data_IF_259123444604
#
_entry.id   IF_259123444604
#
_cell.length_a   1.000
_cell.length_b   1.000
_cell.length_c   1.000
_cell.angle_alpha   90.00
_cell.angle_beta   90.00
_cell.angle_gamma   90.00
#
_symmetry.space_group_name_H-M   'P 1'
#
loop_
_entity.id
_entity.type
_entity.pdbx_description
1 polymer ?
#
# COMPACT_ATOMS: atom_id res chain seq x y z
N UNK A 1 95.76 -95.95 -25.08
CA UNK A 1 96.40 -95.01 -24.62
C UNK A 1 95.47 -94.03 -24.81
N UNK A 2 95.58 -93.60 -26.68
CA UNK A 2 95.05 -92.76 -27.79
C UNK A 2 93.18 -92.81 -27.07
N UNK A 3 92.42 -93.76 -27.10
CA UNK A 3 91.51 -93.36 -26.42
C UNK A 3 90.63 -92.69 -25.16
N UNK A 4 91.41 -93.06 -24.23
CA UNK A 4 91.88 -92.55 -23.14
C UNK A 4 91.84 -90.35 -23.48
N UNK A 5 93.05 -90.63 -24.12
CA UNK A 5 93.58 -89.00 -24.43
C UNK A 5 91.95 -88.33 -25.27
N UNK A 6 91.59 -88.72 -26.20
CA UNK A 6 90.18 -88.11 -26.85
C UNK A 6 89.38 -88.22 -26.41
N UNK A 7 88.90 -89.06 -25.35
CA UNK A 7 88.00 -88.87 -24.22
C UNK A 7 88.14 -87.75 -23.44
N UNK A 8 89.52 -87.54 -22.54
CA UNK A 8 89.65 -86.37 -22.01
C UNK A 8 89.41 -85.36 -23.23
N UNK A 9 89.71 -85.10 -23.86
CA UNK A 9 89.63 -83.79 -24.92
C UNK A 9 88.43 -83.57 -24.88
N UNK A 10 87.64 -84.65 -25.50
CA UNK A 10 86.68 -84.32 -25.09
C UNK A 10 85.45 -83.70 -24.06
N UNK A 11 85.77 -84.48 -23.34
CA UNK A 11 85.23 -83.95 -21.86
C UNK A 11 85.89 -82.41 -21.18
N UNK A 12 87.06 -81.99 -22.06
CA UNK A 12 87.03 -80.73 -21.72
C UNK A 12 86.92 -79.61 -22.45
N UNK A 13 86.52 -80.07 -23.63
CA UNK A 13 85.70 -79.14 -24.73
C UNK A 13 83.99 -78.98 -24.49
N UNK A 14 83.94 -80.35 -23.75
CA UNK A 14 82.40 -80.29 -23.19
C UNK A 14 82.15 -78.94 -21.76
N UNK A 15 83.43 -79.49 -20.81
CA UNK A 15 83.80 -78.18 -20.20
C UNK A 15 83.09 -77.15 -20.38
N UNK A 16 84.32 -77.12 -21.08
CA UNK A 16 84.59 -75.76 -21.76
C UNK A 16 83.12 -74.58 -22.39
N UNK A 17 82.61 -75.83 -22.88
CA UNK A 17 81.11 -75.38 -23.73
C UNK A 17 80.33 -74.86 -22.33
N UNK A 18 80.16 -75.86 -21.68
CA UNK A 18 78.85 -75.61 -20.58
C UNK A 18 79.31 -74.21 -19.36
N UNK A 19 80.63 -74.28 -19.26
CA UNK A 19 81.06 -73.28 -18.99
C UNK A 19 80.40 -71.56 -19.57
N UNK A 20 81.07 -71.69 -20.66
CA UNK A 20 80.55 -70.70 -21.69
C UNK A 20 79.15 -70.45 -21.44
N UNK A 21 78.36 -71.42 -21.92
CA UNK A 21 76.62 -71.35 -21.74
C UNK A 21 76.01 -71.17 -20.36
N UNK A 22 77.04 -70.84 -18.88
CA UNK A 22 76.55 -70.52 -17.75
C UNK A 22 76.71 -69.35 -18.12
N UNK A 23 77.94 -68.52 -18.26
CA UNK A 23 78.66 -67.47 -18.45
C UNK A 23 77.49 -66.28 -19.54
N UNK A 24 77.23 -67.19 -20.45
CA UNK A 24 76.25 -66.66 -21.42
C UNK A 24 74.87 -65.95 -20.12
N UNK A 25 74.55 -67.17 -19.91
CA UNK A 25 72.56 -66.95 -19.26
C UNK A 25 73.01 -66.84 -17.75
N UNK A 26 73.73 -66.62 -16.70
CA UNK A 26 74.40 -65.74 -15.67
C UNK A 26 74.11 -64.27 -16.22
N UNK A 27 75.04 -63.93 -17.34
CA UNK A 27 74.91 -62.54 -17.91
C UNK A 27 73.18 -61.68 -18.56
N UNK A 28 72.58 -63.09 -19.25
CA UNK A 28 71.62 -62.53 -19.66
C UNK A 28 70.90 -62.57 -18.19
N UNK A 29 70.55 -63.35 -17.56
CA UNK A 29 70.09 -62.92 -15.94
C UNK A 29 69.73 -61.90 -15.59
N UNK A 30 71.13 -61.14 -15.23
CA UNK A 30 71.34 -60.33 -14.46
C UNK A 30 71.20 -59.09 -15.62
N UNK A 31 71.00 -59.27 -16.59
CA UNK A 31 70.85 -58.03 -17.67
C UNK A 31 68.99 -58.05 -17.75
N UNK A 32 68.21 -59.44 -17.42
CA UNK A 32 66.99 -59.33 -17.00
C UNK A 32 66.25 -58.61 -15.70
N UNK A 33 67.42 -59.14 -14.65
CA UNK A 33 67.04 -58.69 -13.60
C UNK A 33 66.97 -56.85 -13.37
N UNK A 34 68.33 -56.50 -13.98
CA UNK A 34 68.06 -54.97 -14.21
C UNK A 34 67.03 -54.46 -15.10
N UNK A 35 66.75 -54.59 -15.75
CA UNK A 35 65.66 -54.23 -16.43
C UNK A 35 63.96 -54.52 -16.38
N UNK A 36 63.79 -55.49 -15.06
CA UNK A 36 63.07 -55.91 -14.73
C UNK A 36 62.54 -55.03 -13.09
N UNK A 37 64.23 -54.41 -12.61
CA UNK A 37 64.09 -53.46 -11.40
C UNK A 37 63.59 -52.20 -12.25
N UNK A 38 64.16 -52.24 -13.04
CA UNK A 38 63.92 -50.52 -13.54
C UNK A 38 62.96 -50.37 -13.76
N UNK A 39 61.94 -50.91 -14.56
CA UNK A 39 60.25 -51.82 -15.47
C UNK A 39 59.89 -50.92 -14.19
N UNK A 40 60.10 -51.97 -12.68
CA UNK A 40 59.34 -51.51 -11.53
C UNK A 40 59.24 -50.29 -10.73
N UNK A 41 60.55 -49.90 -11.06
CA UNK A 41 61.00 -48.40 -10.58
C UNK A 41 60.00 -47.54 -11.46
N UNK A 42 59.67 -47.31 -12.31
CA UNK A 42 59.04 -46.24 -13.35
C UNK A 42 57.86 -46.85 -13.29
N UNK A 43 57.15 -48.20 -12.58
CA UNK A 43 55.76 -48.13 -12.89
C UNK A 43 55.66 -47.34 -11.49
N UNK A 44 56.19 -47.91 -10.40
CA UNK A 44 56.06 -47.34 -9.28
C UNK A 44 56.06 -45.58 -9.02
N UNK A 45 56.65 -44.58 -9.70
CA UNK A 45 56.97 -43.52 -10.15
C UNK A 45 55.74 -42.94 -10.63
N UNK A 46 55.35 -44.25 -11.89
CA UNK A 46 54.04 -43.43 -12.59
C UNK A 46 53.17 -43.98 -11.63
N UNK A 47 52.74 -44.50 -11.36
CA UNK A 47 51.53 -45.04 -10.12
C UNK A 47 51.47 -43.83 -9.38
N UNK A 48 52.26 -42.75 -8.55
CA UNK A 48 53.01 -41.94 -8.04
C UNK A 48 52.69 -40.75 -8.25
N UNK A 49 52.64 -40.11 -9.64
CA UNK A 49 52.04 -39.11 -10.04
C UNK A 49 50.90 -39.68 -10.80
N UNK A 50 50.31 -40.61 -10.87
CA UNK A 50 48.56 -41.05 -11.43
C UNK A 50 48.04 -40.76 -10.21
N UNK A 51 48.13 -40.61 -8.80
CA UNK A 51 47.58 -40.87 -7.46
C UNK A 51 47.87 -39.31 -7.00
N UNK A 52 48.92 -38.69 -7.14
CA UNK A 52 48.89 -37.43 -7.36
C UNK A 52 47.90 -36.68 -7.92
N UNK A 53 48.39 -36.68 -9.11
CA UNK A 53 46.98 -35.93 -9.88
C UNK A 53 45.44 -36.12 -10.14
N UNK A 54 45.12 -37.78 -9.37
CA UNK A 54 43.72 -37.40 -8.76
C UNK A 54 43.64 -36.74 -7.75
N UNK A 55 44.41 -36.67 -6.94
CA UNK A 55 44.07 -35.80 -5.84
C UNK A 55 44.29 -34.49 -5.81
N UNK A 56 44.90 -33.90 -6.85
CA UNK A 56 45.09 -32.82 -7.16
C UNK A 56 43.62 -32.24 -7.94
N UNK A 57 43.20 -33.39 -8.94
CA UNK A 57 42.03 -33.59 -9.82
C UNK A 57 40.88 -32.77 -8.71
N UNK A 58 41.07 -33.90 -7.34
CA UNK A 58 39.65 -34.37 -6.81
C UNK A 58 39.25 -32.62 -6.23
N UNK A 59 40.95 -31.90 -5.34
CA UNK A 59 41.06 -30.80 -5.21
C UNK A 59 39.93 -29.61 -5.89
N UNK A 60 40.65 -30.06 -7.43
CA UNK A 60 40.32 -28.79 -8.07
C UNK A 60 39.11 -28.95 -8.66
N UNK A 61 38.42 -29.92 -8.61
CA UNK A 61 37.26 -29.76 -8.89
C UNK A 61 36.07 -29.42 -7.67
N UNK A 62 36.46 -30.23 -6.70
CA UNK A 62 35.82 -29.12 -5.00
C UNK A 62 35.77 -27.78 -5.33
N UNK A 63 37.13 -27.10 -5.29
CA UNK A 63 37.09 -25.99 -5.53
C UNK A 63 35.86 -25.34 -6.95
N UNK A 64 36.41 -25.79 -7.76
CA UNK A 64 35.46 -25.07 -8.77
C UNK A 64 34.12 -25.33 -8.94
N UNK A 65 33.49 -26.76 -7.69
CA UNK A 65 31.99 -26.73 -7.46
C UNK A 65 31.89 -25.90 -6.52
N UNK A 66 32.43 -25.17 -5.53
CA UNK A 66 31.77 -24.64 -4.14
C UNK A 66 31.93 -23.18 -5.17
N UNK A 67 33.21 -22.37 -5.59
CA UNK A 67 32.84 -21.90 -6.75
C UNK A 67 31.58 -21.42 -7.87
N UNK A 68 31.45 -22.54 -8.37
CA UNK A 68 30.11 -22.32 -9.44
C UNK A 68 28.79 -22.19 -8.52
N UNK A 69 29.05 -23.07 -7.40
CA UNK A 69 27.73 -23.08 -6.44
C UNK A 69 27.84 -21.63 -5.84
N UNK A 70 28.29 -21.17 -5.31
CA UNK A 70 28.84 -19.77 -5.09
C UNK A 70 28.25 -18.42 -6.00
N UNK A 71 28.62 -18.91 -6.82
CA UNK A 71 28.19 -17.32 -7.76
C UNK A 71 26.84 -17.93 -8.86
N UNK A 72 26.55 -19.43 -8.89
CA UNK A 72 25.01 -19.61 -9.50
C UNK A 72 24.06 -19.18 -7.90
N UNK A 73 24.23 -19.33 -6.60
CA UNK A 73 23.41 -19.18 -5.49
C UNK A 73 23.29 -17.36 -5.50
N UNK A 74 24.29 -16.68 -5.48
CA UNK A 74 24.34 -15.12 -5.70
C UNK A 74 23.96 -14.85 -6.91
N UNK A 75 23.85 -15.03 -8.05
CA UNK A 75 22.91 -14.69 -9.10
C UNK A 75 21.41 -15.22 -9.19
N UNK A 76 21.17 -16.09 -8.75
CA UNK A 76 20.04 -16.74 -8.77
C UNK A 76 19.27 -15.60 -7.43
N UNK A 77 19.79 -15.54 -6.40
CA UNK A 77 19.30 -14.92 -5.28
C UNK A 77 19.18 -13.02 -5.84
N UNK A 78 20.05 -12.47 -6.66
CA UNK A 78 19.55 -11.24 -7.15
C UNK A 78 18.67 -11.11 -8.16
N UNK A 79 18.82 -12.31 -8.90
CA UNK A 79 17.74 -11.99 -9.94
C UNK A 79 16.06 -12.74 -9.50
N UNK A 80 16.29 -13.37 -8.43
CA UNK A 80 14.46 -13.13 -7.53
C UNK A 80 14.72 -12.08 -7.09
N UNK A 81 15.30 -11.44 -6.38
CA UNK A 81 15.34 -10.35 -5.35
C UNK A 81 15.02 -9.13 -7.03
N UNK A 82 15.75 -9.03 -7.86
CA UNK A 82 15.00 -8.03 -9.34
C UNK A 82 13.53 -7.90 -9.83
N UNK A 83 13.54 -9.59 -9.74
CA UNK A 83 11.88 -10.05 -10.22
C UNK A 83 10.92 -9.70 -9.45
N UNK A 84 11.44 -10.05 -7.66
CA UNK A 84 10.36 -9.76 -6.77
C UNK A 84 10.11 -8.33 -7.12
N UNK A 85 10.93 -7.45 -6.92
CA UNK A 85 11.16 -5.86 -7.12
C UNK A 85 10.29 -5.72 -7.97
N UNK A 86 10.85 -5.84 -9.48
CA UNK A 86 9.91 -5.65 -10.48
C UNK A 86 8.17 -6.01 -10.32
N UNK A 87 8.29 -7.06 -10.24
CA UNK A 87 7.06 -7.43 -9.67
C UNK A 87 6.19 -6.57 -8.64
N UNK A 88 6.72 -5.91 -7.15
CA UNK A 88 5.87 -5.83 -6.10
C UNK A 88 6.15 -4.50 -6.25
N UNK A 89 7.21 -3.26 -7.07
CA UNK A 89 7.27 -2.44 -7.29
C UNK A 89 6.03 -1.80 -7.11
N UNK A 90 5.49 -2.00 -8.55
CA UNK A 90 4.33 -0.97 -9.13
C UNK A 90 2.93 -1.56 -8.26
N UNK A 91 2.93 -2.68 -7.45
CA UNK A 91 1.88 -3.19 -6.35
C UNK A 91 1.58 -1.96 -4.92
N UNK A 92 2.90 -1.56 -4.68
CA UNK A 92 3.70 -0.85 -3.51
C UNK A 92 3.38 0.44 -3.64
N UNK A 93 3.68 1.05 -5.35
CA UNK A 93 3.17 2.23 -5.75
C UNK A 93 1.80 2.65 -5.80
N UNK A 94 0.86 1.31 -6.20
CA UNK A 94 -0.58 1.37 -6.06
C UNK A 94 -1.32 1.85 -4.89
N UNK A 95 -0.87 1.13 -4.00
CA UNK A 95 -1.21 0.87 -2.37
C UNK A 95 -1.14 1.79 -1.66
N UNK A 96 -0.06 2.64 -2.12
CA UNK A 96 1.06 4.30 -1.64
C UNK A 96 -0.01 5.03 -2.30
N UNK A 97 -0.59 5.36 -3.78
CA UNK A 97 -1.59 5.82 -4.30
C UNK A 97 -2.65 5.93 -4.01
N UNK A 98 -3.61 4.73 -3.69
CA UNK A 98 -4.40 4.80 -2.78
C UNK A 98 -4.70 5.01 -1.61
N UNK A 99 -3.64 4.65 -0.64
CA UNK A 99 -4.09 5.47 0.64
C UNK A 99 -3.95 6.80 0.78
N UNK A 100 -3.27 7.31 -0.34
CA UNK A 100 -3.17 9.25 -0.38
C UNK A 100 -4.24 9.35 -0.69
N UNK A 101 -4.77 8.73 -2.12
CA UNK A 101 -6.62 9.41 -2.40
C UNK A 101 -7.59 8.90 -0.98
N UNK A 102 -7.29 7.93 -0.49
CA UNK A 102 -8.17 7.71 0.33
C UNK A 102 -8.33 8.87 1.42
N UNK A 103 -7.02 9.42 2.38
CA UNK A 103 -6.93 9.56 3.28
C UNK A 103 -7.08 11.83 2.59
N UNK A 104 -6.64 11.90 1.27
CA UNK A 104 -7.33 13.67 0.31
C UNK A 104 -9.03 13.30 0.21
N UNK A 105 -9.53 12.10 -0.20
CA UNK A 105 -10.99 12.05 -0.40
C UNK A 105 -11.60 12.50 1.08
N UNK A 106 -11.03 11.55 2.37
CA UNK A 106 -11.87 12.04 3.49
C UNK A 106 -11.05 13.21 4.26
N UNK A 107 -10.05 13.83 4.13
CA UNK A 107 -9.51 15.30 4.25
C UNK A 107 -11.20 16.37 3.53
N UNK A 108 -10.88 16.04 2.56
CA UNK A 108 -11.88 17.08 1.26
C UNK A 108 -13.24 16.59 2.44
N UNK A 109 -14.23 15.54 2.40
CA UNK A 109 -15.25 15.26 2.67
C UNK A 109 -15.50 15.83 4.13
N UNK A 110 -14.73 15.87 4.98
CA UNK A 110 -14.38 16.61 6.48
C UNK A 110 -14.77 18.05 6.23
N UNK A 111 -14.26 18.71 5.45
CA UNK A 111 -14.05 20.19 4.91
C UNK A 111 -15.45 20.48 4.54
N UNK A 112 -15.95 19.91 3.57
CA UNK A 112 -17.23 20.13 2.90
C UNK A 112 -18.36 19.98 3.49
N UNK A 113 -18.01 19.30 4.44
CA UNK A 113 -19.49 18.64 5.67
C UNK A 113 -19.29 19.65 6.73
N UNK A 114 -18.02 20.15 7.19
CA UNK A 114 -17.88 21.50 7.80
C UNK A 114 -18.41 22.59 7.60
N UNK A 115 -18.24 22.95 6.31
CA UNK A 115 -18.83 24.13 5.28
C UNK A 115 -20.50 23.87 5.56
N UNK A 116 -21.11 22.69 4.89
CA UNK A 116 -22.32 22.48 5.08
C UNK A 116 -23.24 22.60 5.93
N UNK A 117 -22.49 22.11 7.62
CA UNK A 117 -22.56 22.49 8.86
C UNK A 117 -23.03 23.83 9.10
N UNK A 118 -21.79 24.70 8.83
CA UNK A 118 -22.27 26.19 9.05
C UNK A 118 -22.77 26.91 8.21
N UNK A 119 -23.18 26.36 6.84
CA UNK A 119 -24.15 27.04 5.94
C UNK A 119 -25.87 26.46 6.69
N UNK A 120 -25.99 25.70 6.86
CA UNK A 120 -26.97 25.16 8.06
C UNK A 120 -27.89 26.16 9.10
N UNK A 121 -26.61 26.11 9.81
CA UNK A 121 -26.14 27.05 10.97
C UNK A 121 -26.75 28.63 10.70
N UNK A 122 -26.29 29.28 9.58
CA UNK A 122 -26.78 30.44 8.99
C UNK A 122 -27.91 30.33 8.45
N UNK A 123 -28.31 29.28 7.99
CA UNK A 123 -29.87 29.46 7.27
C UNK A 123 -30.75 29.03 8.40
N UNK A 124 -30.58 28.42 9.65
CA UNK A 124 -31.23 28.30 10.57
C UNK A 124 -31.13 29.85 11.53
N UNK A 125 -30.00 30.26 11.61
CA UNK A 125 -30.19 32.02 11.84
C UNK A 125 -30.98 33.03 11.66
N UNK A 126 -31.06 32.99 10.15
CA UNK A 126 -31.54 33.57 8.91
C UNK A 126 -33.22 33.65 9.20
N UNK A 127 -33.63 32.39 9.44
CA UNK A 127 -34.99 31.73 9.50
C UNK A 127 -35.57 32.32 10.56
N UNK A 128 -34.73 32.21 11.67
CA UNK A 128 -35.22 32.83 13.06
C UNK A 128 -35.27 33.97 12.94
N UNK A 129 -34.31 34.88 12.45
CA UNK A 129 -34.67 36.51 12.28
C UNK A 129 -35.56 36.94 11.47
N UNK A 130 -35.74 35.92 10.09
CA UNK A 130 -37.16 36.17 9.56
C UNK A 130 -38.26 36.14 10.22
N UNK A 131 -38.16 35.01 11.18
CA UNK A 131 -39.67 34.51 11.56
C UNK A 131 -39.86 35.89 12.73
N UNK A 132 -38.75 36.11 13.73
CA UNK A 132 -38.80 37.85 14.25
C UNK A 132 -39.10 38.83 13.64
N UNK A 133 -38.80 39.03 12.20
CA UNK A 133 -39.07 40.23 11.53
C UNK A 133 -40.74 40.30 11.11
N UNK A 134 -40.94 38.91 10.86
CA UNK A 134 -42.50 38.85 10.42
C UNK A 134 -43.32 38.88 11.96
N UNK A 135 -42.79 38.20 12.85
CA UNK A 135 -43.80 38.92 13.69
C UNK A 135 -43.87 40.01 14.41
N UNK A 136 -42.44 40.79 14.36
CA UNK A 136 -42.49 42.38 14.70
C UNK A 136 -43.26 43.06 13.56
N UNK A 137 -43.45 42.93 12.33
CA UNK A 137 -44.62 43.40 11.06
C UNK A 137 -45.64 42.89 11.40
N UNK A 138 -46.21 41.51 11.48
CA UNK A 138 -47.35 41.55 12.20
C UNK A 138 -47.92 42.12 13.11
N UNK A 139 -47.40 42.31 14.44
CA UNK A 139 -47.55 43.47 15.22
C UNK A 139 -47.71 44.55 14.91
N UNK A 140 -47.07 44.98 13.86
CA UNK A 140 -47.02 46.81 13.63
C UNK A 140 -48.06 46.73 12.89
N UNK A 141 -48.76 45.75 12.14
CA UNK A 141 -50.16 46.12 11.30
C UNK A 141 -51.05 45.86 11.93
N UNK A 142 -51.25 44.71 13.29
CA UNK A 142 -51.94 44.69 14.30
C UNK A 142 -52.35 45.43 15.12
N UNK A 143 -51.21 45.89 15.50
CA UNK A 143 -51.14 47.70 16.35
C UNK A 143 -51.66 48.83 15.86
N UNK A 144 -51.43 49.21 14.17
CA UNK A 144 -51.94 50.18 13.62
C UNK A 144 -53.57 50.21 13.62
N UNK A 145 -54.39 49.00 13.65
CA UNK A 145 -55.68 48.80 13.71
C UNK A 145 -56.67 49.74 14.75
N UNK A 146 -55.70 49.83 16.44
CA UNK A 146 -56.16 50.36 17.11
C UNK A 146 -56.36 52.11 17.05
N UNK A 147 -55.04 52.37 16.15
CA UNK A 147 -54.58 53.91 15.69
C UNK A 147 -55.57 54.42 14.87
N UNK A 148 -55.66 53.62 13.66
CA UNK A 148 -56.74 53.94 12.93
C UNK A 148 -58.26 53.94 13.48
N UNK A 149 -58.55 52.91 14.19
CA UNK A 149 -59.55 53.31 14.59
C UNK A 149 -60.45 54.22 15.81
N UNK A 150 -59.05 54.74 16.55
CA UNK A 150 -59.26 56.38 17.19
C UNK A 150 -58.92 57.56 16.61
N UNK A 151 -58.35 57.09 15.36
CA UNK A 151 -58.51 58.32 13.98
C UNK A 151 -59.74 58.55 13.37
N UNK A 152 -60.54 57.51 13.15
CA UNK A 152 -62.03 57.53 12.96
C UNK A 152 -62.65 58.29 13.61
N UNK A 153 -63.14 57.45 15.09
CA UNK A 153 -63.57 58.17 15.87
C UNK A 153 -63.39 59.50 16.31
N UNK A 154 -61.74 60.33 16.28
CA UNK A 154 -61.14 61.87 15.97
C UNK A 154 -62.24 63.10 14.68
N UNK A 155 -62.09 62.11 13.58
CA UNK A 155 -62.68 62.30 12.25
C UNK A 155 -64.10 62.63 12.32
N UNK A 156 -64.57 61.74 12.68
CA UNK A 156 -66.17 61.55 12.94
C UNK A 156 -66.73 62.89 14.14
N UNK A 157 -65.66 62.74 15.11
CA UNK A 157 -66.51 63.74 16.26
C UNK A 157 -66.01 65.09 15.97
N UNK A 158 -64.95 65.41 15.03
CA UNK A 158 -65.12 66.83 14.38
C UNK A 158 -65.57 67.15 13.36
N UNK A 159 -66.07 66.27 12.54
CA UNK A 159 -67.29 66.45 11.24
C UNK A 159 -68.83 66.67 12.19
N UNK A 160 -69.14 66.06 13.02
CA UNK A 160 -70.31 65.88 13.64
C UNK A 160 -69.93 67.86 14.33
N UNK A 161 -69.23 67.98 15.04
CA UNK A 161 -68.84 69.64 15.61
C UNK A 161 -69.29 70.26 14.37
N UNK A 162 -68.30 70.25 13.22
CA UNK A 162 -68.40 71.38 12.26
C UNK A 162 -69.27 71.24 11.68
N UNK A 163 -70.15 70.47 11.83
CA UNK A 163 -71.58 70.12 11.23
C UNK A 163 -72.97 70.99 11.96
N UNK A 164 -72.40 71.88 13.55
CA UNK A 164 -72.97 72.50 14.46
C UNK A 164 -73.62 71.72 15.28
N UNK A 165 -73.34 70.35 15.50
CA UNK A 165 -74.11 69.62 16.49
C UNK A 165 -73.12 69.49 17.58
N UNK A 166 -73.57 69.40 19.21
CA UNK A 166 -72.92 69.86 19.95
C UNK A 166 -72.83 68.14 21.01
N UNK A 167 -71.80 67.38 20.96
CA UNK A 167 -71.47 66.10 22.14
C UNK A 167 -72.24 66.68 23.10
N UNK A 168 -72.80 65.26 23.56
CA UNK A 168 -74.09 64.85 25.02
C UNK A 168 -75.37 66.20 24.76
N UNK A 169 -76.04 66.94 23.73
CA UNK A 169 -76.98 67.26 23.51
C UNK A 169 -77.72 66.89 22.12
N UNK A 170 -76.67 66.72 21.31
CA UNK A 170 -77.23 66.87 19.17
C UNK A 170 -76.74 65.46 19.11
N UNK A 171 -75.22 65.03 19.31
CA UNK A 171 -75.42 63.88 19.02
C UNK A 171 -74.56 63.15 20.72
N UNK A 172 -74.37 61.65 20.35
CA UNK A 172 -73.93 60.81 21.30
C UNK A 172 -73.24 59.90 20.58
N UNK A 173 -71.75 59.54 21.30
CA UNK A 173 -70.77 58.27 20.80
C UNK A 173 -70.66 57.77 22.04
N UNK A 174 -70.57 56.39 21.07
CA UNK A 174 -70.66 54.99 22.19
C UNK A 174 -71.89 54.30 22.66
N UNK A 175 -72.60 54.65 22.37
CA UNK A 175 -73.79 54.39 23.18
C UNK A 175 -74.29 52.76 23.07
N UNK A 176 -74.54 52.02 24.33
CA UNK A 176 -75.04 50.55 23.96
C UNK A 176 -76.49 50.65 23.85
N UNK A 177 -77.27 50.30 22.89
CA UNK A 177 -78.50 49.93 22.71
C UNK A 177 -78.53 48.76 22.56
N UNK A 178 -80.12 47.88 23.87
CA UNK A 178 -80.44 46.73 23.40
C UNK A 178 -81.92 46.84 22.85
N UNK A 179 -81.89 46.20 21.75
CA UNK A 179 -83.67 46.14 21.03
C UNK A 179 -84.00 45.09 21.81
N UNK A 180 -85.91 45.30 21.94
CA UNK A 180 -86.64 44.71 22.50
C UNK A 180 -86.57 42.96 22.43
N UNK A 181 -85.76 42.67 20.95
CA UNK A 181 -85.42 41.27 20.46
C UNK A 181 -84.24 40.90 20.86
N UNK A 182 -83.41 41.38 22.09
CA UNK A 182 -82.46 40.86 22.40
C UNK A 182 -80.92 40.80 21.68
N UNK A 183 -81.08 41.48 20.46
CA UNK A 183 -79.91 41.74 19.77
C UNK A 183 -79.50 42.86 19.97
N UNK A 184 -77.65 43.07 20.35
CA UNK A 184 -77.23 44.25 20.84
C UNK A 184 -76.71 45.17 19.65
N UNK A 185 -76.95 45.98 19.59
CA UNK A 185 -76.87 47.47 18.20
C UNK A 185 -75.64 48.19 18.94
N UNK A 186 -74.09 48.39 18.55
CA UNK A 186 -73.71 49.14 19.12
C UNK A 186 -73.40 50.31 17.51
N UNK A 187 -73.97 51.26 17.49
CA UNK A 187 -74.65 52.73 16.63
C UNK A 187 -72.72 53.04 17.08
N UNK A 188 -72.32 53.74 16.43
CA UNK A 188 -70.63 54.43 16.28
C UNK A 188 -71.14 55.64 16.87
N UNK A 189 -72.36 56.51 15.92
CA UNK A 189 -72.99 57.76 16.53
C UNK A 189 -74.64 57.73 16.66
N UNK A 190 -74.94 58.32 17.51
CA UNK A 190 -76.51 58.18 17.83
C UNK A 190 -76.21 59.94 17.43
N UNK A 191 -77.59 60.42 16.29
CA UNK A 191 -78.17 61.86 16.23
C UNK A 191 -78.89 62.04 16.48
N UNK A 192 -79.61 62.82 17.67
CA UNK A 192 -81.06 63.02 18.09
C UNK A 192 -81.21 64.51 17.39
N UNK A 193 -82.07 64.37 16.84
CA UNK A 193 -82.80 65.34 15.82
C UNK A 193 -84.09 66.17 16.19
#
# INVERSE_FOLDING_TARGET
FEAVKQERQQYFDELGQMREQKSRLETQLREQQARHEQMNQANAEKLQILEQAEVRLKQQFEHLANQLFEEKTAKVDLQNRQSLEGLLSPLKEQLEGFKKQVNDSFSQEAKERHTLVHELKNLQRLNEQMTREAVNLTQALKGDNKQQGNWGEVVLARVLAESGLREGHEYETQVNLQSEAGKRYQPDVIVHL
#
